data_IF_136453110533
#
_entry.id   IF_136453110533
#
_cell.length_a   1.000
_cell.length_b   1.000
_cell.length_c   1.000
_cell.angle_alpha   90.00
_cell.angle_beta   90.00
_cell.angle_gamma   90.00
#
_symmetry.space_group_name_H-M   'P 1'
#
loop_
_entity.id
_entity.type
_entity.pdbx_description
1 polymer ?
#
# COMPACT_ATOMS: atom_id res chain seq x y z
N UNK A 1 0.86 17.57 -2.77
CA UNK A 1 -0.53 17.69 -2.77
C UNK A 1 -1.16 17.36 -1.41
N UNK A 2 -0.34 15.99 -1.43
CA UNK A 2 -0.97 15.29 0.09
C UNK A 2 -0.48 16.41 1.69
N UNK A 3 0.94 16.66 1.96
CA UNK A 3 1.30 17.50 2.52
C UNK A 3 0.55 19.08 2.84
N UNK A 4 0.04 19.84 1.43
CA UNK A 4 -0.48 21.11 1.60
C UNK A 4 -2.22 20.46 2.43
N UNK A 5 -2.95 19.58 2.19
CA UNK A 5 -3.59 19.33 2.16
C UNK A 5 -3.65 18.83 4.12
N UNK A 6 -2.72 17.96 4.24
CA UNK A 6 -2.62 17.76 5.46
C UNK A 6 -2.55 18.75 6.75
N UNK A 7 -1.25 19.55 6.12
CA UNK A 7 -1.35 21.00 6.57
C UNK A 7 -2.46 21.67 6.84
N UNK A 8 -3.68 21.98 5.78
CA UNK A 8 -4.79 22.27 6.62
C UNK A 8 -5.69 21.43 6.98
N UNK A 9 -5.50 20.43 7.64
CA UNK A 9 -5.89 19.83 8.20
C UNK A 9 -6.92 19.04 7.71
N UNK A 10 -7.10 18.41 6.23
CA UNK A 10 -7.97 17.67 5.68
C UNK A 10 -7.04 16.43 5.94
N UNK A 11 -7.72 15.13 6.56
CA UNK A 11 -7.49 14.02 5.94
C UNK A 11 -7.52 13.37 4.46
N UNK A 12 -5.90 12.51 4.53
CA UNK A 12 -5.64 12.19 2.91
C UNK A 12 -5.81 11.17 3.52
N UNK A 13 -6.35 10.40 2.47
CA UNK A 13 -5.79 8.80 1.73
C UNK A 13 -5.43 8.66 0.35
N UNK A 14 -3.72 7.47 0.81
CA UNK A 14 -3.44 7.19 -0.34
C UNK A 14 -3.42 5.84 -1.09
N UNK A 15 -4.00 5.66 -1.54
CA UNK A 15 -4.04 4.10 -2.24
C UNK A 15 -2.98 3.72 -3.38
N UNK A 16 -1.78 3.55 -3.16
CA UNK A 16 -0.71 3.74 -4.26
C UNK A 16 -0.22 2.48 -3.80
N UNK A 17 0.21 1.69 -5.58
CA UNK A 17 1.18 0.35 -5.28
C UNK A 17 2.31 0.42 -3.81
N UNK A 18 3.28 1.88 -4.43
CA UNK A 18 4.08 2.43 -3.55
C UNK A 18 4.97 1.24 -3.34
N UNK A 19 5.50 0.66 -4.27
CA UNK A 19 6.52 -0.18 -4.35
C UNK A 19 7.95 -0.12 -3.73
N UNK A 20 8.67 1.14 -4.18
CA UNK A 20 9.75 1.74 -4.04
C UNK A 20 9.73 2.17 -2.56
N UNK A 21 10.50 1.46 -1.27
CA UNK A 21 10.58 2.29 -0.11
C UNK A 21 10.84 3.74 -0.23
N UNK A 22 11.91 4.56 -0.80
CA UNK A 22 12.49 5.84 -1.62
C UNK A 22 11.40 6.63 -1.57
N UNK A 23 9.72 6.48 -1.89
CA UNK A 23 9.12 7.43 -2.39
C UNK A 23 7.85 7.61 -1.21
N UNK A 24 7.88 5.86 0.02
CA UNK A 24 7.49 6.40 1.04
C UNK A 24 8.20 6.90 2.17
N UNK A 25 9.25 6.81 1.79
CA UNK A 25 10.17 7.16 3.18
C UNK A 25 10.14 8.80 2.96
N UNK A 26 10.64 9.14 1.44
CA UNK A 26 9.60 10.97 1.08
C UNK A 26 8.63 11.31 1.58
N UNK A 27 7.90 10.73 1.39
CA UNK A 27 6.44 10.76 1.83
C UNK A 27 6.26 11.18 3.57
N UNK A 28 6.86 9.87 4.28
CA UNK A 28 7.23 9.91 5.94
C UNK A 28 7.69 10.96 6.37
N UNK A 29 8.82 11.56 5.59
CA UNK A 29 9.84 13.02 5.90
C UNK A 29 8.82 14.38 5.66
N UNK A 30 8.28 14.23 4.18
CA UNK A 30 7.53 15.82 3.72
C UNK A 30 5.74 15.76 4.52
N UNK A 31 5.87 14.96 4.84
CA UNK A 31 4.29 15.06 5.48
C UNK A 31 4.23 14.33 7.17
N UNK A 32 4.13 15.97 7.94
CA UNK A 32 4.06 15.71 9.46
C UNK A 32 3.00 14.77 9.85
N UNK A 33 1.93 14.59 9.25
CA UNK A 33 0.79 13.82 10.00
C UNK A 33 0.68 12.58 9.23
N UNK A 34 1.70 11.49 9.00
CA UNK A 34 1.49 10.41 8.19
C UNK A 34 2.10 9.17 9.19
N UNK A 35 0.93 8.25 8.62
CA UNK A 35 0.78 7.38 8.86
C UNK A 35 1.19 6.04 7.43
N UNK A 36 2.22 4.72 7.72
CA UNK A 36 2.52 4.16 6.95
C UNK A 36 1.63 2.49 6.57
N UNK A 37 0.56 1.94 6.03
CA UNK A 37 -0.31 0.90 6.26
C UNK A 37 0.19 0.02 5.50
N UNK A 38 0.77 -1.23 5.77
CA UNK A 38 1.17 -2.24 5.15
C UNK A 38 -0.15 -3.13 4.98
N UNK A 39 -0.70 -2.99 3.56
CA UNK A 39 -1.09 -4.23 3.24
C UNK A 39 -0.76 -5.14 2.81
N UNK A 40 -0.71 -6.44 3.56
CA UNK A 40 0.36 -7.37 3.31
C UNK A 40 -0.71 -8.46 2.23
N UNK A 41 -0.10 -8.77 1.28
CA UNK A 41 -0.80 -10.04 0.35
C UNK A 41 0.76 -11.02 -0.07
N UNK A 42 0.21 -12.29 0.06
CA UNK A 42 1.18 -12.87 -0.86
C UNK A 42 0.95 -12.98 -2.21
N UNK A 43 2.16 -12.85 -2.99
CA UNK A 43 2.01 -12.41 -4.55
C UNK A 43 1.17 -13.73 -5.46
N UNK A 44 1.27 -14.62 -5.10
CA UNK A 44 0.31 -15.87 -5.76
C UNK A 44 -1.01 -15.60 -5.32
N UNK A 45 -1.52 -15.07 -4.19
CA UNK A 45 -2.60 -14.55 -3.95
C UNK A 45 -3.43 -13.42 -4.79
N UNK A 46 -2.47 -12.35 -4.97
CA UNK A 46 -2.52 -11.14 -5.62
C UNK A 46 -2.67 -11.69 -7.49
N UNK A 47 -1.74 -12.68 -8.10
CA UNK A 47 -1.87 -13.18 -9.01
C UNK A 47 -3.33 -14.17 -9.26
N UNK A 48 -3.73 -15.02 -8.16
CA UNK A 48 -4.73 -15.32 -8.49
C UNK A 48 -6.31 -14.60 -8.85
N UNK A 49 -6.42 -13.52 -8.23
CA UNK A 49 -7.47 -12.45 -7.68
C UNK A 49 -7.46 -11.62 -8.99
N UNK A 50 -5.99 -11.48 -9.79
CA UNK A 50 -5.97 -10.50 -10.86
C UNK A 50 -7.07 -9.84 -11.07
N UNK A 51 -8.42 -9.09 -11.07
CA UNK A 51 -9.21 -8.06 -11.48
C UNK A 51 -9.25 -7.17 -12.03
N UNK A 52 -7.97 -6.82 -12.74
CA UNK A 52 -7.60 -6.25 -13.66
C UNK A 52 -7.10 -6.86 -15.16
N UNK A 53 -7.04 -8.20 -14.56
CA UNK A 53 -5.96 -9.05 -15.95
C UNK A 53 -4.44 -8.49 -15.82
N UNK A 54 -3.62 -7.57 -15.17
CA UNK A 54 -2.61 -7.05 -15.47
C UNK A 54 -1.29 -8.39 -14.75
N UNK A 55 -1.76 -8.99 -14.31
CA UNK A 55 -0.53 -10.35 -14.11
C UNK A 55 -0.90 -11.52 -15.53
N UNK A 56 -2.32 -11.48 -16.02
CA UNK A 56 -2.20 -12.27 -17.44
C UNK A 56 -1.22 -11.61 -18.30
N UNK A 57 -1.43 -10.29 -18.57
CA UNK A 57 -1.48 -9.41 -19.48
C UNK A 57 0.10 -9.31 -18.95
N UNK A 58 1.04 -9.22 -18.26
CA UNK A 58 2.59 -9.30 -17.58
C UNK A 58 2.83 -10.49 -18.04
N UNK A 59 2.04 -11.89 -17.85
CA UNK A 59 2.97 -13.27 -18.35
C UNK A 59 2.87 -13.55 -19.82
N UNK A 60 1.60 -12.38 -20.40
CA UNK A 60 1.73 -12.88 -21.71
C UNK A 60 2.98 -11.79 -22.82
N UNK A 61 3.80 -10.96 -21.69
CA UNK A 61 4.53 -9.79 -22.04
C UNK A 61 4.13 -8.70 -23.44
N UNK A 62 2.74 -8.05 -22.64
CA UNK A 62 1.75 -7.25 -23.24
C UNK A 62 1.77 -5.84 -22.19
N UNK A 63 2.54 -6.21 -20.92
CA UNK A 63 2.99 -5.19 -20.04
C UNK A 63 4.24 -5.43 -19.48
N UNK A 64 5.12 -4.48 -18.99
CA UNK A 64 6.55 -4.36 -18.66
C UNK A 64 6.31 -2.95 -17.05
N UNK A 65 7.02 -4.05 -16.60
CA UNK A 65 6.91 -3.27 -14.88
C UNK A 65 6.04 -2.96 -14.34
N UNK A 66 5.43 -4.16 -14.00
CA UNK A 66 4.55 -4.78 -12.91
C UNK A 66 4.92 -4.91 -11.61
N UNK A 67 5.03 -3.69 -10.68
CA UNK A 67 5.35 -4.65 -9.68
C UNK A 67 5.11 -6.13 -8.72
N UNK A 68 6.13 -6.41 -8.25
CA UNK A 68 5.85 -8.19 -8.05
C UNK A 68 6.13 -8.75 -9.10
N UNK A 69 5.94 -8.70 -10.51
CA UNK A 69 6.20 -9.60 -11.53
C UNK A 69 7.78 -9.21 -11.84
N UNK A 70 8.10 -8.22 -12.66
CA UNK A 70 9.13 -8.03 -13.20
C UNK A 70 10.54 -6.61 -12.50
N UNK A 71 9.49 -5.57 -11.38
CA UNK A 71 9.49 -4.98 -10.62
C UNK A 71 9.71 -5.39 -9.28
N UNK A 72 10.88 -4.85 -8.72
CA UNK A 72 10.71 -5.18 -7.24
C UNK A 72 9.54 -4.66 -6.27
N UNK A 73 8.89 -5.16 -5.70
CA UNK A 73 8.06 -4.40 -4.20
C UNK A 73 8.97 -4.76 -3.36
N UNK A 74 9.56 -3.71 -2.61
CA UNK A 74 10.34 -2.94 -1.67
C UNK A 74 9.33 -3.11 -0.48
N UNK A 75 9.39 -4.53 0.68
CA UNK A 75 8.10 -4.14 1.99
C UNK A 75 8.77 -2.91 2.70
N UNK A 76 8.05 -2.56 3.65
CA UNK A 76 8.47 -1.77 4.13
C UNK A 76 9.22 -2.16 5.48
N UNK A 77 10.08 -1.91 6.12
CA UNK A 77 10.84 -1.75 7.21
C UNK A 77 10.22 -2.01 8.72
N UNK A 78 9.54 -0.70 8.66
CA UNK A 78 8.52 -0.84 10.11
C UNK A 78 7.74 0.26 9.84
N UNK A 79 6.71 -0.17 8.99
CA UNK A 79 5.13 0.09 8.77
C UNK A 79 4.56 0.53 10.36
N UNK A 80 3.94 1.48 10.10
CA UNK A 80 3.22 1.96 11.42
C UNK A 80 1.92 0.84 12.05
N UNK A 81 0.98 0.23 10.47
CA UNK A 81 0.09 -0.80 10.49
C UNK A 81 0.53 -2.00 9.41
N UNK A 82 0.35 -2.89 9.76
CA UNK A 82 0.04 -3.90 8.63
C UNK A 82 -0.88 -4.79 8.93
N UNK A 83 -1.80 -5.31 7.81
CA UNK A 83 -3.11 -5.95 7.76
C UNK A 83 -2.62 -7.31 6.44
N UNK A 84 -3.03 -8.34 6.88
CA UNK A 84 -2.93 -9.61 6.15
C UNK A 84 -4.36 -9.52 4.70
N UNK A 85 -4.37 -9.16 3.68
CA UNK A 85 -5.66 -8.70 3.06
C UNK A 85 -5.49 -9.94 2.63
N UNK A 86 -4.70 -10.94 2.48
CA UNK A 86 -4.69 -12.28 2.07
C UNK A 86 -5.81 -13.15 3.01
N UNK A 87 -5.68 -13.47 3.68
CA UNK A 87 -6.60 -13.77 5.27
C UNK A 87 -8.01 -12.79 5.52
N UNK A 88 -7.77 -11.64 6.15
CA UNK A 88 -8.42 -10.44 5.82
C UNK A 88 -9.05 -10.49 4.68
N UNK A 89 -10.67 -9.78 5.27
CA UNK A 89 -11.88 -9.52 4.16
C UNK A 89 -11.52 -7.70 4.08
N UNK A 90 -11.53 -6.71 3.06
CA UNK A 90 -11.67 -5.61 3.42
C UNK A 90 -12.30 -4.73 4.62
N UNK A 91 -13.34 -5.17 4.77
CA UNK A 91 -14.23 -4.95 6.18
C UNK A 91 -13.30 -4.84 7.35
N UNK A 92 -12.27 -5.84 7.44
CA UNK A 92 -11.93 -6.65 8.95
C UNK A 92 -10.56 -5.99 8.84
N UNK A 93 -10.06 -6.01 7.55
CA UNK A 93 -9.12 -4.94 7.30
C UNK A 93 -9.07 -3.51 7.69
N UNK A 94 -10.09 -2.86 6.99
CA UNK A 94 -10.28 -1.39 7.51
C UNK A 94 -10.35 -1.09 8.98
N UNK A 95 -11.43 -1.78 9.52
CA UNK A 95 -11.42 -2.00 11.06
C UNK A 95 -10.60 -1.73 11.57
N UNK A 96 -8.89 -2.98 11.30
CA UNK A 96 -7.84 -2.96 11.61
C UNK A 96 -6.94 -1.97 11.53
N UNK A 97 -7.13 -1.49 10.56
CA UNK A 97 -6.43 0.05 10.09
C UNK A 97 -7.27 0.83 11.07
N UNK A 98 -8.47 1.47 11.07
CA UNK A 98 -8.77 2.30 12.00
C UNK A 98 -8.30 2.27 13.36
N UNK A 99 -8.32 0.52 13.53
CA UNK A 99 -8.22 0.87 15.54
C UNK A 99 -6.43 1.10 15.50
N UNK A 100 -5.65 0.71 14.55
CA UNK A 100 -3.83 1.32 15.00
C UNK A 100 -3.99 2.23 14.54
N UNK A 101 -4.62 3.17 13.85
CA UNK A 101 -4.73 4.50 13.38
C UNK A 101 -4.88 5.23 14.99
N UNK A 102 -5.88 4.61 15.77
CA UNK A 102 -6.44 5.30 17.16
C UNK A 102 -5.32 5.00 18.18
N UNK A 103 -4.55 4.15 18.13
CA UNK A 103 -3.55 3.71 18.83
C UNK A 103 -2.08 4.60 18.64
N UNK A 104 -2.03 5.30 17.85
CA UNK A 104 -0.75 6.27 16.95
C UNK A 104 -1.67 7.61 17.25
N UNK A 105 -2.29 7.86 18.08
CA UNK A 105 -2.69 9.27 18.60
C UNK A 105 -2.69 9.60 19.83
#
# INVERSE_FOLDING_TARGET
LAELLTRNGVNVLIAATGHRRVYRDAARRDIRRFAEVYVACPVEVCRVRDPKGLWAAADRGEIQGLPGADEAYEPPLTPDIVVDSGVLTPDDAAAAVIRGLADLL
#
